data_IF_863867552651
#
_entry.id   IF_863867552651
#
_cell.length_a   1.000
_cell.length_b   1.000
_cell.length_c   1.000
_cell.angle_alpha   90.00
_cell.angle_beta   90.00
_cell.angle_gamma   90.00
#
_symmetry.space_group_name_H-M   'P 1'
#
loop_
_entity.id
_entity.type
_entity.pdbx_description
1 polymer ?
#
# COMPACT_ATOMS: atom_id res chain seq x y z
N UNK A 1 -9.08 -20.30 55.70
CA UNK A 1 -7.96 -19.82 55.15
C UNK A 1 -8.65 -19.24 53.83
N UNK A 2 -9.76 -18.12 53.49
CA UNK A 2 -10.53 -17.67 52.66
C UNK A 2 -10.75 -15.93 52.25
N UNK A 3 -10.19 -15.26 53.64
CA UNK A 3 -10.35 -13.99 53.65
C UNK A 3 -9.55 -13.17 52.83
N UNK A 4 -8.34 -13.44 52.35
CA UNK A 4 -7.20 -12.49 52.03
C UNK A 4 -7.31 -12.13 50.09
N UNK A 5 -8.68 -12.97 49.77
CA UNK A 5 -8.79 -13.08 48.31
C UNK A 5 -10.11 -11.92 48.24
N UNK A 6 -11.32 -11.71 49.02
CA UNK A 6 -12.06 -10.78 48.31
C UNK A 6 -11.89 -9.35 49.37
N UNK A 7 -10.59 -9.13 50.16
CA UNK A 7 -10.55 -7.82 50.37
C UNK A 7 -9.18 -7.15 48.91
N UNK A 8 -8.74 -8.29 48.73
CA UNK A 8 -7.87 -7.72 47.43
C UNK A 8 -8.48 -7.07 46.33
N UNK A 9 -9.54 -8.41 46.38
CA UNK A 9 -10.63 -7.77 44.83
C UNK A 9 -11.31 -5.90 44.89
N UNK A 10 -11.84 -5.93 46.16
CA UNK A 10 -12.51 -4.89 46.74
C UNK A 10 -11.68 -3.83 47.06
N UNK A 11 -9.81 -4.03 47.49
CA UNK A 11 -9.32 -2.62 47.02
C UNK A 11 -8.23 -2.80 45.69
N UNK A 12 -8.54 -3.66 44.43
CA UNK A 12 -8.64 -3.45 43.43
C UNK A 12 -9.41 -2.54 42.61
N UNK A 13 -11.24 -2.86 42.94
CA UNK A 13 -12.34 -2.20 43.05
C UNK A 13 -12.16 -0.89 43.13
N UNK A 14 -11.89 -0.95 44.19
CA UNK A 14 -11.37 0.86 44.63
C UNK A 14 -11.07 1.51 44.11
N UNK A 15 -9.38 0.68 43.66
CA UNK A 15 -8.56 1.48 43.46
C UNK A 15 -9.10 2.25 41.43
N UNK A 16 -9.94 0.37 40.47
CA UNK A 16 -10.25 1.04 39.66
C UNK A 16 -11.29 2.04 39.31
N UNK A 17 -11.97 2.63 40.80
CA UNK A 17 -13.28 3.43 40.54
C UNK A 17 -12.27 4.81 40.70
N UNK A 18 -11.20 5.26 41.56
CA UNK A 18 -10.79 6.19 41.94
C UNK A 18 -9.92 6.59 40.64
N UNK A 19 -8.93 5.74 40.00
CA UNK A 19 -8.39 5.99 38.29
C UNK A 19 -9.65 6.41 37.75
N UNK A 20 -10.49 5.44 37.38
CA UNK A 20 -11.77 6.02 36.60
C UNK A 20 -12.34 7.36 36.60
N UNK A 21 -12.29 7.81 37.68
CA UNK A 21 -12.67 9.05 38.39
C UNK A 21 -12.10 10.26 38.29
N UNK A 22 -10.71 9.67 38.37
CA UNK A 22 -8.82 10.92 38.18
C UNK A 22 -9.05 11.03 36.37
N UNK A 23 -10.03 10.44 35.37
CA UNK A 23 -9.84 10.74 34.09
C UNK A 23 -10.90 11.79 33.87
N UNK A 24 -10.58 13.17 33.55
CA UNK A 24 -11.45 13.90 33.00
C UNK A 24 -12.35 13.42 32.18
N UNK A 25 -14.12 13.23 32.45
CA UNK A 25 -14.76 13.27 31.03
C UNK A 25 -14.24 14.28 30.03
N UNK A 26 -13.18 13.64 29.17
CA UNK A 26 -12.94 14.09 27.53
C UNK A 26 -14.87 14.55 26.96
N UNK A 27 -14.72 15.61 27.12
CA UNK A 27 -15.86 16.04 26.41
C UNK A 27 -15.71 15.54 24.94
N UNK A 28 -16.86 14.45 24.68
CA UNK A 28 -17.28 14.01 23.12
C UNK A 28 -17.12 15.26 22.05
N UNK A 29 -17.37 16.77 22.35
CA UNK A 29 -16.79 17.69 21.32
C UNK A 29 -15.44 17.99 21.40
N UNK A 30 -14.24 17.53 21.94
CA UNK A 30 -12.99 17.46 21.34
C UNK A 30 -12.38 16.27 20.54
N UNK A 31 -13.17 15.46 19.90
CA UNK A 31 -12.80 14.79 18.67
C UNK A 31 -12.35 15.40 18.03
N UNK A 32 -10.59 16.25 18.25
CA UNK A 32 -10.27 16.45 16.69
C UNK A 32 -10.55 16.26 15.62
N UNK A 33 -11.30 16.69 14.40
CA UNK A 33 -11.07 16.55 13.15
C UNK A 33 -10.38 15.79 12.13
N UNK A 34 -10.17 13.91 12.75
CA UNK A 34 -10.01 13.47 11.84
C UNK A 34 -11.21 12.95 10.97
N UNK A 35 -11.25 13.73 9.93
CA UNK A 35 -11.77 13.90 8.76
C UNK A 35 -11.36 12.15 7.92
N UNK A 36 -12.08 11.40 8.53
CA UNK A 36 -12.31 9.74 8.10
C UNK A 36 -13.37 10.58 6.93
N UNK A 37 -13.16 10.32 5.63
CA UNK A 37 -13.79 10.60 4.44
C UNK A 37 -15.02 9.87 4.68
N UNK A 38 -15.77 10.34 4.84
CA UNK A 38 -17.45 10.32 4.43
C UNK A 38 -17.77 8.83 3.72
N UNK A 39 -16.58 8.47 2.14
CA UNK A 39 -16.60 7.92 1.60
C UNK A 39 -15.35 7.01 1.93
N UNK A 40 -15.01 6.08 2.32
CA UNK A 40 -13.86 5.47 1.70
C UNK A 40 -14.11 4.77 -0.01
N UNK A 41 -14.33 5.75 -1.00
CA UNK A 41 -14.60 5.06 -2.53
C UNK A 41 -13.05 4.15 -2.42
N UNK A 42 -13.87 2.70 -2.64
CA UNK A 42 -13.13 1.73 -3.10
C UNK A 42 -13.30 1.30 -4.37
N UNK A 43 -12.43 1.49 -5.04
CA UNK A 43 -12.16 1.37 -6.32
C UNK A 43 -12.40 0.24 -6.86
N UNK A 44 -12.85 -0.41 -5.71
CA UNK A 44 -12.79 -2.03 -5.86
C UNK A 44 -14.75 -2.49 -6.85
N UNK A 45 -15.30 -1.34 -6.06
CA UNK A 45 -16.54 -1.50 -6.72
C UNK A 45 -17.21 -0.19 -7.96
N UNK A 46 -15.84 0.05 -8.84
CA UNK A 46 -16.84 0.82 -10.17
C UNK A 46 -17.22 -0.59 -10.33
N UNK A 47 -18.05 0.29 -10.91
CA UNK A 47 -19.28 -0.82 -11.72
C UNK A 47 -18.72 -1.32 -12.89
N UNK A 48 -19.04 -2.08 -13.11
CA UNK A 48 -18.17 -3.42 -13.94
C UNK A 48 -18.39 -2.58 -15.72
N UNK A 49 -17.45 -1.52 -16.08
CA UNK A 49 -17.19 -0.76 -17.15
C UNK A 49 -17.27 -1.62 -18.07
N UNK A 50 -17.65 -1.82 -19.19
CA UNK A 50 -18.07 -2.60 -20.43
C UNK A 50 -16.26 -2.30 -20.57
N UNK A 51 -16.11 -4.13 -20.58
CA UNK A 51 -14.61 -3.83 -20.93
C UNK A 51 -14.37 -3.57 -21.75
N UNK A 52 -13.10 -2.37 -22.32
CA UNK A 52 -12.69 -1.78 -23.31
C UNK A 52 -12.38 -2.68 -24.47
N UNK A 53 -11.78 -4.23 -24.06
CA UNK A 53 -11.25 -4.87 -25.05
C UNK A 53 -12.13 -6.67 -24.30
N UNK A 54 -11.73 -7.45 -25.65
CA UNK A 54 -12.15 -8.35 -25.37
C UNK A 54 -11.30 -9.88 -24.49
N UNK A 55 -10.52 -9.63 -24.83
CA UNK A 55 -9.09 -10.36 -24.12
C UNK A 55 -7.94 -9.63 -23.59
N UNK A 56 -7.53 -9.57 -22.63
CA UNK A 56 -6.26 -8.82 -22.40
C UNK A 56 -4.89 -10.00 -22.27
N UNK A 57 -4.38 -9.17 -22.65
CA UNK A 57 -2.89 -9.85 -22.75
C UNK A 57 -1.72 -9.32 -22.64
N UNK A 58 -2.08 -7.89 -22.06
CA UNK A 58 -1.34 -6.69 -21.76
C UNK A 58 -0.18 -7.46 -20.80
N UNK A 59 -0.15 -8.15 -20.16
CA UNK A 59 0.89 -8.24 -18.96
C UNK A 59 1.83 -9.55 -20.07
N UNK A 60 1.97 -9.69 -20.92
CA UNK A 60 2.96 -10.36 -21.89
C UNK A 60 3.60 -9.53 -22.92
N UNK A 61 4.95 -9.69 -23.17
CA UNK A 61 5.86 -9.50 -23.72
C UNK A 61 6.02 -10.19 -25.20
N UNK A 62 5.40 -11.44 -25.42
CA UNK A 62 5.43 -12.35 -27.12
C UNK A 62 4.05 -12.51 -26.66
N UNK A 63 3.36 -12.48 -27.77
CA UNK A 63 2.35 -12.71 -27.98
C UNK A 63 1.92 -13.62 -29.25
N UNK A 64 1.47 -15.15 -28.63
CA UNK A 64 1.53 -16.51 -30.11
C UNK A 64 0.50 -16.86 -30.00
N UNK A 65 -0.16 -17.71 -31.17
CA UNK A 65 -1.33 -17.98 -31.38
C UNK A 65 -2.70 -18.77 -30.45
N UNK A 66 -1.47 -18.91 -29.75
CA UNK A 66 -2.50 -20.04 -28.46
C UNK A 66 -3.19 -18.95 -27.57
N UNK A 67 -2.56 -17.27 -27.65
CA UNK A 67 -3.02 -16.14 -27.10
C UNK A 67 -4.19 -15.76 -27.70
N UNK A 68 -4.41 -15.73 -28.78
CA UNK A 68 -5.24 -15.33 -29.47
C UNK A 68 -6.33 -16.19 -30.22
N UNK A 69 -5.97 -17.72 -30.18
CA UNK A 69 -6.93 -18.60 -30.26
C UNK A 69 -8.24 -18.39 -29.43
N UNK A 70 -9.32 -18.50 -30.43
CA UNK A 70 -10.32 -18.54 -29.80
C UNK A 70 -11.18 -16.87 -29.82
N UNK A 71 -10.66 -15.97 -30.48
CA UNK A 71 -11.45 -14.97 -30.65
C UNK A 71 -12.29 -14.90 -32.00
N UNK A 72 -12.85 -14.04 -32.12
CA UNK A 72 -13.98 -13.79 -33.27
C UNK A 72 -13.48 -13.03 -33.95
N UNK A 73 -13.55 -12.51 -35.28
CA UNK A 73 -13.80 -11.92 -36.22
C UNK A 73 -13.96 -9.97 -35.51
N UNK A 74 -12.73 -9.13 -34.98
CA UNK A 74 -13.37 -8.37 -35.14
C UNK A 74 -13.06 -7.53 -33.58
N UNK A 75 -12.86 -8.62 -32.99
CA UNK A 75 -12.99 -8.62 -31.20
C UNK A 75 -11.52 -7.81 -31.06
N UNK A 76 -11.23 -7.19 -29.68
CA UNK A 76 -10.64 -6.30 -29.17
C UNK A 76 -9.65 -6.62 -27.93
N UNK A 77 -8.51 -7.00 -28.56
CA UNK A 77 -7.20 -7.61 -28.21
C UNK A 77 -6.54 -6.56 -27.76
N UNK A 78 -6.12 -6.50 -25.76
CA UNK A 78 -4.95 -5.74 -25.37
C UNK A 78 -4.27 -6.55 -25.29
N UNK A 79 -3.39 -5.32 -25.66
CA UNK A 79 -1.52 -6.10 -25.40
C UNK A 79 -0.82 -4.37 -25.17
N UNK A 80 0.67 -4.81 -25.08
CA UNK A 80 1.82 -4.14 -24.49
C UNK A 80 1.78 -3.28 -25.85
N UNK A 81 2.69 -2.15 -25.66
CA UNK A 81 3.01 -1.55 -26.59
C UNK A 81 4.31 -2.01 -26.98
N UNK A 82 5.16 -2.81 -26.56
CA UNK A 82 6.60 -3.45 -27.29
C UNK A 82 5.90 -5.04 -27.03
N UNK A 83 4.98 -5.63 -27.01
CA UNK A 83 4.72 -6.99 -27.38
C UNK A 83 4.79 -7.35 -28.81
N UNK A 84 5.62 -8.36 -29.05
CA UNK A 84 5.90 -8.88 -30.34
C UNK A 84 4.94 -10.31 -30.50
N UNK A 85 4.82 -10.27 -31.95
CA UNK A 85 3.87 -10.88 -31.73
C UNK A 85 4.71 -12.62 -32.84
N UNK A 86 4.44 -13.44 -32.64
CA UNK A 86 4.92 -14.52 -33.55
C UNK A 86 3.99 -14.53 -34.90
N UNK A 87 4.91 -15.34 -35.77
CA UNK A 87 4.67 -14.75 -37.60
C UNK A 87 3.49 -15.48 -37.38
N UNK A 88 2.92 -16.25 -37.15
CA UNK A 88 1.46 -17.34 -37.10
C UNK A 88 0.42 -16.35 -36.36
N UNK A 89 0.57 -15.68 -35.11
CA UNK A 89 -0.32 -14.95 -34.02
C UNK A 89 -0.32 -13.47 -34.97
N UNK A 90 0.70 -13.07 -35.69
CA UNK A 90 0.70 -12.11 -36.56
C UNK A 90 -0.36 -12.20 -37.72
N UNK A 91 -0.64 -13.75 -38.67
CA UNK A 91 -1.53 -13.92 -39.12
C UNK A 91 -2.70 -13.87 -38.83
N UNK A 92 -2.85 -14.41 -37.45
CA UNK A 92 -4.52 -14.86 -36.94
C UNK A 92 -5.14 -13.02 -36.56
N UNK A 93 -4.25 -12.22 -36.23
CA UNK A 93 -4.45 -10.81 -35.80
C UNK A 93 -5.21 -10.53 -37.27
N UNK A 94 -4.51 -10.70 -38.53
CA UNK A 94 -4.84 -10.02 -39.76
C UNK A 94 -5.84 -10.89 -40.57
N UNK A 95 -6.12 -12.13 -41.02
CA UNK A 95 -7.19 -12.55 -40.75
C UNK A 95 -8.48 -12.50 -40.24
N UNK A 96 -8.14 -12.25 -38.67
CA UNK A 96 -9.22 -12.07 -37.86
C UNK A 96 -9.98 -10.63 -37.70
N UNK A 97 -9.16 -9.92 -38.30
CA UNK A 97 -9.02 -8.60 -38.13
C UNK A 97 -9.06 -7.71 -36.69
N UNK A 98 -8.51 -8.28 -35.95
CA UNK A 98 -8.54 -7.68 -34.87
C UNK A 98 -8.50 -6.60 -34.32
N UNK A 99 -8.50 -5.96 -33.48
CA UNK A 99 -8.83 -4.31 -32.71
C UNK A 99 -7.45 -4.24 -31.84
N UNK A 100 -5.96 -4.27 -31.89
CA UNK A 100 -5.77 -3.53 -30.91
C UNK A 100 -5.64 -2.60 -30.30
N UNK A 101 -5.91 -2.71 -29.02
CA UNK A 101 -6.16 -2.04 -27.44
C UNK A 101 -4.54 -1.74 -27.14
N UNK A 102 -3.81 -0.69 -27.26
CA UNK A 102 -2.33 -0.63 -26.73
C UNK A 102 -2.56 0.10 -25.20
N UNK A 103 -2.00 -1.04 -23.95
CA UNK A 103 -1.87 -0.25 -22.91
C UNK A 103 -0.30 0.28 -22.98
N UNK A 104 -0.58 1.79 -22.47
CA UNK A 104 0.70 2.55 -22.33
C UNK A 104 0.50 2.22 -21.00
N UNK A 105 1.86 1.74 -20.36
CA UNK A 105 2.18 1.20 -18.86
C UNK A 105 2.38 2.63 -18.55
N UNK A 106 1.56 3.27 -17.80
CA UNK A 106 1.74 4.12 -16.95
C UNK A 106 2.98 4.58 -16.40
N UNK A 107 4.00 4.89 -16.66
CA UNK A 107 5.12 4.69 -15.72
C UNK A 107 4.66 5.72 -14.92
N UNK A 108 4.76 5.06 -13.69
CA UNK A 108 4.26 5.30 -12.07
C UNK A 108 5.06 7.03 -11.88
N UNK A 109 4.19 7.55 -12.22
CA UNK A 109 5.20 9.03 -12.09
C UNK A 109 4.92 9.51 -10.16
N UNK A 110 4.74 8.67 -9.74
CA UNK A 110 5.12 8.82 -8.07
C UNK A 110 6.39 9.40 -8.21
N UNK A 111 6.52 10.95 -7.97
CA UNK A 111 7.27 11.57 -7.71
C UNK A 111 7.63 11.76 -5.83
N UNK A 112 8.34 10.68 -5.65
CA UNK A 112 8.41 10.90 -4.26
C UNK A 112 9.76 11.65 -3.95
N UNK A 113 9.65 12.81 -3.32
CA UNK A 113 10.63 13.62 -2.96
C UNK A 113 10.86 13.94 -1.62
N UNK A 114 10.45 13.34 -0.71
CA UNK A 114 10.71 12.67 0.67
C UNK A 114 10.39 11.49 0.78
N UNK A 115 10.67 10.59 1.63
CA UNK A 115 10.51 9.19 2.22
C UNK A 115 11.30 9.19 3.62
N UNK A 116 10.71 9.00 4.37
CA UNK A 116 10.74 8.19 5.70
C UNK A 116 11.24 6.63 6.13
N UNK A 117 12.25 6.58 6.72
CA UNK A 117 12.73 5.53 7.04
C UNK A 117 12.80 4.84 8.46
N UNK A 118 11.89 3.74 8.69
CA UNK A 118 12.62 3.07 10.09
C UNK A 118 12.42 1.96 10.26
N UNK A 119 13.08 1.39 10.83
CA UNK A 119 13.84 0.03 10.83
C UNK A 119 13.74 -0.88 12.46
N UNK A 120 13.85 -2.13 12.42
CA UNK A 120 14.18 -2.70 13.99
C UNK A 120 16.09 -2.89 14.15
N UNK A 121 15.81 -3.97 14.74
CA UNK A 121 17.38 -4.28 15.09
C UNK A 121 17.89 -5.09 13.90
N UNK A 122 17.25 -6.06 13.74
CA UNK A 122 17.29 -6.85 11.86
C UNK A 122 17.69 -6.21 10.84
N UNK A 123 17.30 -4.97 10.75
CA UNK A 123 16.97 -4.20 9.24
C UNK A 123 17.92 -2.62 9.56
N UNK A 124 18.38 -2.77 10.71
CA UNK A 124 19.59 -1.69 10.51
C UNK A 124 20.97 -1.68 9.43
N UNK A 125 21.17 -2.70 9.40
CA UNK A 125 22.46 -2.91 8.62
C UNK A 125 21.92 -2.58 6.59
N UNK A 126 20.50 -2.96 6.76
CA UNK A 126 19.84 -2.41 5.42
C UNK A 126 19.41 -1.06 5.11
N UNK A 127 19.12 -0.47 6.54
CA UNK A 127 18.48 0.71 6.40
C UNK A 127 19.09 1.76 5.65
N UNK A 128 21.03 1.54 6.74
CA UNK A 128 21.65 2.46 6.11
C UNK A 128 22.33 2.26 5.08
N UNK A 129 22.57 1.50 4.24
CA UNK A 129 22.61 1.14 2.90
C UNK A 129 21.65 2.06 2.25
N UNK A 130 20.63 1.65 2.30
CA UNK A 130 19.03 2.19 1.92
C UNK A 130 19.09 3.71 2.17
N UNK A 131 19.70 4.52 3.14
CA UNK A 131 19.53 5.88 3.03
C UNK A 131 20.71 6.67 2.02
N UNK A 132 22.01 6.05 1.91
CA UNK A 132 23.28 6.24 0.75
C UNK A 132 22.41 6.21 -0.44
N UNK A 133 21.96 5.06 -1.04
CA UNK A 133 21.13 5.09 -2.06
C UNK A 133 20.30 5.92 -2.43
N UNK A 134 19.27 6.72 -1.47
CA UNK A 134 18.41 7.39 -1.80
C UNK A 134 18.87 8.74 -1.43
N UNK A 135 20.02 8.93 -0.62
CA UNK A 135 20.83 10.21 -0.89
C UNK A 135 21.46 10.60 -2.39
N UNK A 136 21.72 9.29 -2.56
CA UNK A 136 22.68 9.47 -3.77
C UNK A 136 21.31 10.56 -5.19
N UNK A 137 20.27 9.83 -4.99
CA UNK A 137 19.18 10.21 -5.67
C UNK A 137 18.56 11.60 -5.22
N UNK A 138 18.72 12.49 -4.54
CA UNK A 138 18.42 13.49 -4.12
C UNK A 138 17.24 13.64 -3.48
N UNK A 139 16.71 12.45 -2.76
CA UNK A 139 15.38 12.22 -2.06
C UNK A 139 15.65 12.82 -0.81
N UNK A 140 14.67 13.55 0.24
CA UNK A 140 14.99 13.48 1.49
C UNK A 140 14.41 12.75 2.10
N UNK A 141 15.64 12.44 3.20
CA UNK A 141 15.68 10.90 3.84
C UNK A 141 15.10 11.76 5.37
N UNK A 142 14.19 11.12 6.09
CA UNK A 142 13.32 11.34 7.63
C UNK A 142 14.03 9.99 8.24
N UNK A 143 14.74 9.74 8.77
CA UNK A 143 15.03 8.54 9.75
C UNK A 143 14.24 8.92 11.09
N UNK A 144 13.36 7.69 11.07
CA UNK A 144 12.47 7.67 12.61
C UNK A 144 13.17 6.45 13.48
N UNK A 145 13.88 5.59 13.04
CA UNK A 145 14.90 4.50 13.78
C UNK A 145 14.93 3.16 13.12
N UNK A 146 15.69 2.34 13.80
CA UNK A 146 16.43 2.35 15.29
C UNK A 146 18.13 2.79 14.69
N UNK A 147 18.58 3.82 15.35
CA UNK A 147 19.50 4.23 15.63
C UNK A 147 21.06 3.32 15.72
N UNK A 148 20.99 1.90 16.46
CA UNK A 148 21.43 0.98 17.03
C UNK A 148 20.99 -0.23 16.62
N UNK A 149 21.79 -1.51 16.48
CA UNK A 149 21.28 -2.82 16.66
C UNK A 149 21.07 -3.44 17.99
N UNK A 150 21.25 -2.29 19.02
CA UNK A 150 19.88 -3.23 20.16
C UNK A 150 18.66 -3.35 20.24
N UNK A 151 17.82 -4.55 20.43
CA UNK A 151 17.00 -5.38 20.86
C UNK A 151 15.65 -3.90 20.74
N UNK A 152 15.27 -3.50 19.97
CA UNK A 152 14.05 -2.71 19.73
C UNK A 152 12.55 -3.07 19.55
N UNK A 153 11.19 -2.23 19.98
CA UNK A 153 9.97 -2.71 19.87
C UNK A 153 9.80 -1.88 18.62
N UNK A 154 9.92 -2.83 16.95
CA UNK A 154 9.11 -2.13 15.63
C UNK A 154 7.96 -1.53 16.06
N UNK A 155 6.67 -1.91 16.30
CA UNK A 155 5.67 -0.84 16.72
C UNK A 155 5.71 0.47 16.49
N UNK A 156 6.89 0.68 17.48
CA UNK A 156 6.95 1.80 17.94
C UNK A 156 7.35 3.00 16.50
N UNK A 157 8.08 2.33 15.72
CA UNK A 157 9.05 2.67 14.82
C UNK A 157 7.97 2.83 13.32
N UNK A 158 7.42 1.84 13.40
CA UNK A 158 6.72 1.27 12.45
C UNK A 158 5.36 2.82 12.25
N UNK A 159 4.61 3.00 13.72
CA UNK A 159 3.66 3.44 13.86
C UNK A 159 4.39 5.35 13.52
N UNK A 160 5.33 5.96 14.33
CA UNK A 160 6.12 6.93 13.77
C UNK A 160 6.26 7.25 12.39
N UNK A 161 6.43 5.93 11.57
CA UNK A 161 6.53 6.14 9.86
C UNK A 161 5.36 6.34 9.50
N UNK A 162 4.85 5.62 9.90
CA UNK A 162 3.14 5.63 9.07
C UNK A 162 2.17 6.84 9.53
N UNK A 163 2.67 7.53 10.79
CA UNK A 163 2.05 8.79 11.28
C UNK A 163 2.64 10.08 10.51
N UNK A 164 3.70 9.94 10.19
CA UNK A 164 4.65 10.93 9.07
C UNK A 164 4.00 11.15 7.71
N UNK A 165 3.65 10.05 7.08
CA UNK A 165 3.48 9.56 6.00
C UNK A 165 2.02 10.41 5.73
N UNK A 166 1.16 9.97 6.68
CA UNK A 166 -0.72 10.05 7.41
C UNK A 166 -0.67 11.44 7.50
N UNK A 167 0.27 12.20 8.48
CA UNK A 167 0.39 13.93 7.91
C UNK A 167 0.38 14.35 6.99
N UNK A 168 1.08 13.66 5.96
CA UNK A 168 1.73 14.41 4.79
C UNK A 168 3.06 15.48 4.92
N UNK A 169 3.48 14.94 5.75
CA UNK A 169 5.31 15.18 6.45
C UNK A 169 6.49 14.56 5.65
N UNK A 170 5.61 13.80 4.83
CA UNK A 170 6.39 12.54 3.76
C UNK A 170 5.82 12.50 2.68
N UNK A 171 6.53 12.08 1.49
CA UNK A 171 5.49 11.31 0.46
C UNK A 171 5.42 9.96 0.62
N UNK A 172 6.04 9.29 1.36
CA UNK A 172 6.44 7.65 1.14
C UNK A 172 6.86 7.16 2.76
N UNK A 173 7.08 5.84 3.44
CA UNK A 173 7.86 5.78 4.31
C UNK A 173 8.12 4.16 3.89
#
# INVERSE_FOLDING_TARGET
MAENSSEVRERVRKLVQEVLASVPDADPTSAEQTSYPERLVVNSLRNKAEREYDRDESSKLLITEDDIRGLSQGDRLRVDEKAKFTPLAQDLVNSLGLQLITKTRRESSIRVRSIAIGSDHGGFDAKEQLKIFLSDHDVKIRDFGTDSKEAVDYPDFAHAVASSVGAGHVDAG
#
